data_IF_266505590082
#
_entry.id   IF_266505590082
#
_cell.length_a   1.000
_cell.length_b   1.000
_cell.length_c   1.000
_cell.angle_alpha   90.00
_cell.angle_beta   90.00
_cell.angle_gamma   90.00
#
_symmetry.space_group_name_H-M   'P 1'
#
loop_
_entity.id
_entity.type
_entity.pdbx_description
1 polymer ?
#
# COMPACT_ATOMS: atom_id res chain seq x y z
N UNK A 1 -3.87 -17.68 11.50
CA UNK A 1 -3.91 -17.10 10.59
C UNK A 1 -5.63 -16.59 10.87
N UNK A 2 -6.71 -16.90 10.15
CA UNK A 2 -8.19 -17.30 10.11
C UNK A 2 -8.56 -16.26 11.12
N UNK A 3 -9.04 -17.14 11.93
CA UNK A 3 -9.48 -16.73 12.91
C UNK A 3 -9.51 -15.21 13.73
N UNK A 4 -7.82 -15.49 13.90
CA UNK A 4 -7.72 -13.75 14.21
C UNK A 4 -7.41 -12.88 13.53
N UNK A 5 -7.48 -13.15 12.29
CA UNK A 5 -7.92 -12.14 11.10
C UNK A 5 -9.51 -11.76 11.08
N UNK A 6 -10.52 -12.23 11.51
CA UNK A 6 -11.97 -11.93 12.17
C UNK A 6 -11.78 -11.41 13.31
N UNK A 7 -11.32 -11.70 14.00
CA UNK A 7 -11.05 -11.04 15.55
C UNK A 7 -9.84 -9.23 15.27
N UNK A 8 -8.93 -8.91 14.50
CA UNK A 8 -8.07 -8.01 14.45
C UNK A 8 -8.13 -7.68 12.96
N UNK A 9 -9.48 -7.51 12.48
CA UNK A 9 -9.10 -7.11 11.22
C UNK A 9 -8.56 -5.92 10.91
N UNK A 10 -8.17 -5.07 11.64
CA UNK A 10 -7.18 -3.67 11.48
C UNK A 10 -6.07 -3.90 12.26
N UNK A 11 -5.21 -4.98 11.92
CA UNK A 11 -4.06 -5.57 12.38
C UNK A 11 -3.46 -6.65 11.22
N UNK A 12 -4.14 -6.83 10.32
CA UNK A 12 -3.95 -7.36 8.99
C UNK A 12 -2.62 -6.47 8.63
N UNK A 13 -1.29 -7.37 7.94
CA UNK A 13 -0.43 -6.75 7.72
C UNK A 13 0.17 -7.42 6.47
N UNK A 14 0.88 -6.88 5.43
CA UNK A 14 1.81 -7.12 4.56
C UNK A 14 3.27 -6.57 4.73
N UNK A 15 4.12 -7.41 3.96
CA UNK A 15 5.53 -6.41 3.81
C UNK A 15 5.38 -5.63 3.13
N UNK A 16 5.82 -4.45 3.62
CA UNK A 16 6.48 -3.25 3.22
C UNK A 16 7.67 -3.37 2.18
N UNK A 17 7.19 -2.86 0.23
CA UNK A 17 7.60 -2.94 -0.71
C UNK A 17 9.16 -1.99 -0.38
N UNK A 18 10.35 -2.66 -0.78
CA UNK A 18 11.85 -2.18 -1.02
C UNK A 18 12.17 -2.21 0.76
N UNK A 19 11.46 -2.48 1.79
CA UNK A 19 12.02 -2.79 2.96
C UNK A 19 12.82 -4.03 3.32
N UNK A 20 13.35 -4.42 4.45
CA UNK A 20 13.56 -5.12 5.19
C UNK A 20 12.70 -6.69 5.30
N UNK A 21 12.91 -7.34 5.53
CA UNK A 21 11.95 -8.65 6.01
C UNK A 21 11.31 -8.38 7.43
N UNK A 22 9.89 -8.86 7.78
CA UNK A 22 9.63 -8.14 9.12
C UNK A 22 9.59 -6.78 9.01
N UNK A 23 9.52 -6.06 8.27
CA UNK A 23 8.75 -4.72 8.49
C UNK A 23 7.54 -4.76 7.51
N UNK A 24 6.54 -4.53 8.22
CA UNK A 24 5.04 -4.66 8.04
C UNK A 24 4.43 -3.28 7.82
N UNK A 25 3.26 -3.46 7.28
CA UNK A 25 2.39 -1.96 7.18
C UNK A 25 0.92 -3.03 7.48
N UNK A 26 0.19 -2.47 8.48
CA UNK A 26 -0.90 -2.84 9.06
C UNK A 26 -1.99 -2.03 7.88
N UNK A 27 -3.47 -2.81 7.76
CA UNK A 27 -4.47 -2.35 7.30
C UNK A 27 -5.08 -0.81 7.90
N UNK A 28 -4.93 -0.81 9.05
CA UNK A 28 -4.95 0.60 9.88
C UNK A 28 -3.73 1.55 9.34
N UNK A 29 -2.60 1.70 8.70
CA UNK A 29 -1.65 2.47 7.90
C UNK A 29 -0.74 2.19 8.27
N UNK A 30 -0.52 1.73 10.09
CA UNK A 30 0.62 1.94 11.04
C UNK A 30 1.35 1.22 10.74
N UNK A 31 2.60 1.26 10.90
CA UNK A 31 3.76 0.64 10.49
C UNK A 31 4.60 -0.48 11.85
N UNK A 32 4.89 -1.71 11.36
CA UNK A 32 4.50 -2.67 12.45
C UNK A 32 5.86 -3.56 12.03
N UNK A 33 6.97 -4.44 12.89
CA UNK A 33 7.79 -4.54 12.73
C UNK A 33 7.99 -5.85 13.61
N UNK A 34 8.64 -7.30 13.10
CA UNK A 34 8.99 -8.21 13.89
C UNK A 34 10.48 -8.32 14.18
N UNK A 35 11.00 -9.24 15.04
CA UNK A 35 12.55 -9.15 15.24
C UNK A 35 12.94 -9.66 13.95
N UNK A 36 14.47 -9.15 13.25
CA UNK A 36 14.68 -9.29 12.36
C UNK A 36 14.78 -11.24 12.03
N UNK A 37 14.96 -12.24 13.23
CA UNK A 37 15.39 -13.60 13.23
C UNK A 37 13.97 -14.38 13.53
N UNK A 38 12.89 -13.88 13.39
CA UNK A 38 11.74 -14.17 13.61
C UNK A 38 11.26 -15.11 12.13
N UNK A 39 10.95 -16.26 12.37
CA UNK A 39 10.29 -16.88 11.12
C UNK A 39 9.42 -16.71 10.24
N UNK A 40 8.40 -15.73 10.85
CA UNK A 40 7.25 -15.06 10.70
C UNK A 40 7.85 -13.63 9.25
N UNK A 41 9.10 -13.30 9.69
CA UNK A 41 9.33 -12.09 8.97
C UNK A 41 9.12 -11.89 7.12
N UNK A 42 9.24 -13.71 6.63
CA UNK A 42 9.25 -13.59 5.01
C UNK A 42 7.83 -14.08 4.62
N UNK A 43 7.26 -13.80 5.69
CA UNK A 43 5.22 -14.01 5.24
C UNK A 43 4.54 -12.99 4.53
N UNK A 44 3.98 -13.42 3.30
CA UNK A 44 3.82 -12.83 2.22
C UNK A 44 2.37 -11.77 3.04
N UNK A 45 1.77 -12.53 4.22
CA UNK A 45 0.75 -11.41 5.08
C UNK A 45 0.83 -12.52 6.51
N UNK A 46 0.25 -11.34 6.95
CA UNK A 46 0.26 -11.50 8.56
C UNK A 46 -1.04 -11.00 8.87
N UNK A 47 -1.66 -11.65 10.71
CA UNK A 47 -2.04 -10.87 11.37
C UNK A 47 -1.31 -10.64 12.39
N UNK A 48 -1.72 -9.69 13.08
CA UNK A 48 -0.50 -9.25 14.58
C UNK A 48 -1.55 -9.59 15.55
N UNK A 49 -1.49 -10.34 16.59
CA UNK A 49 -2.27 -10.70 17.92
C UNK A 49 -2.01 -9.52 19.19
N UNK A 50 -0.58 -9.22 19.18
CA UNK A 50 0.30 -8.69 19.86
C UNK A 50 0.82 -7.39 19.21
N UNK A 51 0.90 -6.17 19.94
CA UNK A 51 1.65 -5.52 19.55
C UNK A 51 2.15 -4.68 20.66
N UNK A 52 3.35 -3.84 20.92
CA UNK A 52 3.81 -2.80 21.71
C UNK A 52 3.06 -1.40 21.93
N UNK A 53 2.38 -0.86 20.76
CA UNK A 53 1.29 -0.16 20.71
C UNK A 53 2.14 1.27 20.42
N UNK A 54 3.54 0.98 20.13
CA UNK A 54 4.42 2.54 19.29
C UNK A 54 3.23 2.79 18.13
N UNK A 55 3.50 4.27 18.08
CA UNK A 55 2.47 5.25 17.31
C UNK A 55 3.64 5.61 15.27
N UNK A 56 4.90 5.26 16.18
CA UNK A 56 5.21 5.36 14.43
C UNK A 56 5.93 3.94 14.05
N UNK A 57 6.09 2.95 14.55
CA UNK A 57 6.26 1.49 14.62
C UNK A 57 5.97 0.78 15.78
N UNK A 58 5.50 0.12 15.50
CA UNK A 58 4.72 -1.09 16.52
C UNK A 58 5.71 -2.23 16.32
N UNK A 59 6.16 -2.87 17.31
CA UNK A 59 6.97 -4.34 17.65
C UNK A 59 6.00 -5.23 17.41
N UNK A 60 5.48 -6.23 16.71
CA UNK A 60 5.17 -7.42 16.97
C UNK A 60 5.60 -8.43 17.23
N UNK A 61 4.90 -8.96 18.93
CA UNK A 61 5.11 -9.95 19.38
C UNK A 61 4.60 -11.44 19.27
N UNK A 62 3.42 -11.00 18.92
CA UNK A 62 2.46 -12.52 18.48
C UNK A 62 1.98 -11.97 17.18
N UNK A 63 2.21 -13.28 16.12
CA UNK A 63 1.26 -12.73 14.95
C UNK A 63 1.20 -14.08 14.73
N UNK A 64 -0.10 -14.49 13.46
CA UNK A 64 -0.59 -15.77 12.66
C UNK A 64 -0.32 -15.21 11.15
N UNK A 65 0.87 -16.64 10.44
CA UNK A 65 0.79 -16.02 8.69
C UNK A 65 -0.95 -16.29 8.66
N UNK A 66 -1.13 -15.56 7.10
CA UNK A 66 -2.23 -16.21 6.26
C UNK A 66 -1.82 -15.89 5.09
N UNK A 67 -2.48 -16.67 3.99
CA UNK A 67 -2.26 -16.64 2.80
C UNK A 67 -2.54 -15.06 2.06
N UNK A 68 -1.91 -14.49 1.12
CA UNK A 68 -1.87 -13.14 1.06
C UNK A 68 -3.53 -13.43 0.09
N UNK A 69 -4.31 -14.41 -0.50
CA UNK A 69 -5.23 -14.32 -0.95
C UNK A 69 -6.48 -14.16 0.08
N UNK A 70 -6.17 -14.63 1.23
CA UNK A 70 -7.13 -14.43 2.32
C UNK A 70 -7.31 -13.09 2.88
N UNK A 71 -6.90 -12.28 2.33
CA UNK A 71 -6.75 -10.58 2.50
C UNK A 71 -8.06 -10.48 1.88
N UNK A 72 -8.17 -10.54 0.60
CA UNK A 72 -9.72 -10.26 -0.19
C UNK A 72 -10.59 -11.08 0.40
N UNK A 73 -10.82 -12.24 0.74
CA UNK A 73 -11.94 -12.86 1.21
C UNK A 73 -12.60 -12.34 2.36
N UNK A 74 -11.82 -12.19 3.37
CA UNK A 74 -12.16 -12.09 4.83
C UNK A 74 -13.01 -10.50 5.13
N UNK A 75 -12.97 -9.68 4.01
CA UNK A 75 -13.36 -8.38 4.03
C UNK A 75 -13.43 -7.51 2.42
N UNK A 76 -14.43 -8.35 1.67
CA UNK A 76 -14.34 -8.15 0.62
C UNK A 76 -15.45 -6.94 0.40
N UNK A 77 -15.94 -6.14 1.43
CA UNK A 77 -16.77 -5.27 1.77
C UNK A 77 -15.71 -3.99 1.65
N UNK A 78 -14.58 -4.24 2.11
CA UNK A 78 -13.68 -3.22 2.66
C UNK A 78 -12.49 -2.94 1.23
N UNK A 79 -12.98 -3.88 0.13
CA UNK A 79 -11.97 -3.89 -0.70
C UNK A 79 -12.44 -2.60 -1.67
N UNK A 80 -11.24 -1.41 -2.21
CA UNK A 80 -11.15 -0.63 -3.10
C UNK A 80 -10.35 -0.89 -3.97
N UNK A 81 -11.08 -0.41 -4.99
CA UNK A 81 -10.42 -0.70 -6.64
C UNK A 81 -10.23 0.81 -6.82
N UNK A 82 -9.21 1.53 -7.07
CA UNK A 82 -8.57 2.64 -7.17
C UNK A 82 -7.65 3.07 -8.60
N UNK A 83 -8.41 4.56 -9.12
CA UNK A 83 -7.51 4.45 -10.62
C UNK A 83 -6.70 5.84 -10.09
N UNK A 84 -5.57 5.53 -9.73
CA UNK A 84 -4.22 6.43 -9.49
C UNK A 84 -3.71 7.31 -10.65
N UNK A 85 -3.70 8.58 -10.85
CA UNK A 85 -3.17 9.22 -11.68
C UNK A 85 -2.06 10.47 -11.59
N UNK A 86 -0.67 10.17 -11.56
CA UNK A 86 0.37 11.30 -11.04
C UNK A 86 1.02 11.42 -11.72
N UNK A 87 2.04 12.48 -11.07
CA UNK A 87 3.23 12.73 -11.74
C UNK A 87 4.28 11.84 -11.30
N UNK A 88 4.99 11.50 -12.46
CA UNK A 88 6.61 10.42 -11.99
C UNK A 88 7.46 11.58 -12.58
N UNK A 89 8.51 12.09 -11.27
CA UNK A 89 9.53 12.98 -11.50
C UNK A 89 10.67 12.67 -11.91
N UNK A 90 10.79 10.87 -11.82
CA UNK A 90 11.81 10.17 -12.09
C UNK A 90 11.90 9.88 -13.76
N UNK A 91 10.82 10.10 -14.30
CA UNK A 91 10.90 9.37 -15.57
C UNK A 91 10.09 10.73 -16.39
N UNK A 92 10.07 11.68 -15.38
CA UNK A 92 9.19 12.96 -16.12
C UNK A 92 7.71 12.54 -16.87
N UNK A 93 7.06 11.70 -16.46
CA UNK A 93 5.61 11.48 -17.33
C UNK A 93 4.69 11.34 -16.33
N UNK A 94 3.60 11.43 -16.97
CA UNK A 94 2.08 11.06 -16.27
C UNK A 94 2.55 9.80 -16.19
N UNK A 95 2.07 8.86 -14.79
CA UNK A 95 1.72 7.57 -14.82
C UNK A 95 0.17 7.29 -14.21
N UNK A 96 -0.13 6.67 -14.30
CA UNK A 96 -1.56 6.50 -14.06
C UNK A 96 -1.72 4.52 -13.57
N UNK A 97 -1.81 4.23 -12.75
CA UNK A 97 -2.35 3.22 -12.03
C UNK A 97 -3.33 2.93 -11.64
N UNK A 98 -4.09 1.47 -11.65
CA UNK A 98 -5.39 0.88 -10.68
C UNK A 98 -4.71 0.24 -9.56
N UNK A 99 -4.97 0.35 -8.52
CA UNK A 99 -4.78 -0.01 -7.06
C UNK A 99 -5.73 -0.46 -6.84
N UNK A 100 -5.61 -1.76 -6.08
CA UNK A 100 -6.59 -2.56 -5.37
C UNK A 100 -6.13 -2.33 -3.97
N UNK A 101 -6.96 -2.11 -3.12
CA UNK A 101 -6.37 -2.16 -1.80
C UNK A 101 -7.58 -2.31 -0.91
N UNK A 102 -6.81 -2.71 0.74
CA UNK A 102 -7.59 -3.02 1.51
C UNK A 102 -7.41 -2.05 2.61
N UNK A 103 -7.80 -0.84 3.12
CA UNK A 103 -7.56 0.41 3.84
C UNK A 103 -6.18 0.72 3.54
N UNK A 104 -5.48 0.59 3.88
CA UNK A 104 -3.93 1.42 3.88
C UNK A 104 -2.90 -0.18 3.46
N UNK A 105 -3.47 -1.31 3.36
CA UNK A 105 -2.77 -2.25 2.30
C UNK A 105 -2.58 -2.73 0.67
N UNK A 106 -1.51 -2.11 -0.09
CA UNK A 106 -1.76 -2.35 -1.17
C UNK A 106 -1.11 -4.03 -1.44
N UNK A 107 -2.65 -4.69 -2.36
CA UNK A 107 -3.08 -5.50 -2.46
C UNK A 107 -2.70 -5.85 -3.77
N UNK A 108 -2.53 -4.93 -4.98
CA UNK A 108 -1.92 -5.12 -5.87
C UNK A 108 -1.86 -3.31 -6.95
N UNK A 109 -1.23 -3.84 -7.80
CA UNK A 109 -0.59 -1.99 -8.42
C UNK A 109 -0.30 -2.69 -9.69
N UNK A 110 -1.32 -2.18 -10.50
CA UNK A 110 -0.69 -2.36 -12.45
C UNK A 110 -1.04 -1.07 -12.70
N UNK A 111 0.04 -0.99 -14.10
CA UNK A 111 -0.69 0.12 -14.88
C UNK A 111 -2.03 0.01 -15.35
N UNK A 112 -2.34 1.56 -15.61
CA UNK A 112 -3.56 2.04 -16.08
C UNK A 112 -3.58 2.19 -17.46
N UNK A 113 -3.93 1.15 -18.49
CA UNK A 113 -3.67 1.71 -20.06
C UNK A 113 -4.45 2.94 -20.18
N UNK A 114 -5.42 2.60 -20.03
CA UNK A 114 -6.79 3.96 -20.22
C UNK A 114 -7.22 4.53 -19.54
N UNK A 115 -6.36 5.43 -18.68
CA UNK A 115 -6.95 6.55 -17.61
C UNK A 115 -7.91 7.34 -18.01
N UNK A 116 -8.81 7.85 -16.85
CA UNK A 116 -9.06 9.18 -17.58
C UNK A 116 -8.33 10.26 -17.93
N UNK A 117 -9.14 10.57 -18.68
CA UNK A 117 -8.57 12.25 -19.32
C UNK A 117 -8.34 13.28 -18.62
N UNK A 118 -9.44 13.66 -18.08
CA UNK A 118 -9.77 14.77 -16.92
C UNK A 118 -9.21 14.59 -15.66
N UNK A 119 -8.40 13.31 -15.09
CA UNK A 119 -7.52 13.31 -13.98
C UNK A 119 -6.17 13.32 -14.92
N UNK A 120 -5.40 12.84 -15.60
CA UNK A 120 -4.31 13.28 -16.62
C UNK A 120 -4.23 14.56 -16.95
N UNK A 121 -5.26 15.58 -17.02
CA UNK A 121 -5.20 17.01 -17.58
C UNK A 121 -4.89 17.59 -16.53
N UNK A 122 -5.43 17.29 -15.42
CA UNK A 122 -5.51 17.69 -13.82
C UNK A 122 -4.24 17.73 -13.02
N UNK A 123 -3.10 16.54 -13.35
CA UNK A 123 -2.35 16.22 -12.79
C UNK A 123 -1.20 17.17 -14.00
N UNK A 124 -1.21 17.04 -14.86
CA UNK A 124 -0.54 17.89 -16.00
C UNK A 124 -0.51 19.64 -15.40
N UNK A 125 -1.81 20.38 -15.43
CA UNK A 125 -2.17 21.71 -15.21
C UNK A 125 -1.39 21.98 -13.79
N UNK A 126 -1.44 20.51 -12.79
CA UNK A 126 -0.66 20.89 -11.36
C UNK A 126 1.10 21.05 -11.60
N UNK A 127 1.48 20.01 -12.61
CA UNK A 127 2.72 20.32 -13.36
C UNK A 127 3.26 21.23 -13.49
N UNK A 128 2.40 21.87 -14.73
CA UNK A 128 2.76 23.22 -15.59
C UNK A 128 2.64 24.20 -14.53
N UNK A 129 1.86 24.63 -13.41
CA UNK A 129 1.94 25.48 -12.32
C UNK A 129 2.84 25.45 -11.59
N UNK A 130 3.27 24.37 -10.89
CA UNK A 130 4.78 24.35 -10.39
C UNK A 130 5.79 24.30 -10.99
N UNK A 131 5.97 24.13 -12.57
CA UNK A 131 7.32 24.38 -13.00
C UNK A 131 7.35 25.17 -14.08
N UNK A 132 6.06 25.85 -14.56
CA UNK A 132 6.00 27.09 -15.21
C UNK A 132 6.39 26.88 -16.74
N UNK A 133 5.82 27.58 -18.07
CA UNK A 133 5.52 27.30 -19.00
C UNK A 133 6.84 26.88 -19.51
N UNK A 134 7.99 27.59 -19.13
CA UNK A 134 8.92 26.93 -19.77
C UNK A 134 9.25 25.57 -20.04
N UNK A 135 8.74 24.85 -19.23
CA UNK A 135 9.29 23.64 -19.62
C UNK A 135 8.71 22.84 -20.49
N UNK A 136 7.22 23.12 -21.23
CA UNK A 136 6.60 22.74 -22.33
C UNK A 136 8.02 22.93 -23.68
N UNK A 137 9.09 23.76 -23.68
CA UNK A 137 9.99 23.92 -24.51
C UNK A 137 9.23 24.22 -25.96
N UNK A 138 8.46 25.58 -25.49
CA UNK A 138 8.14 26.17 -26.55
C UNK A 138 9.23 26.90 -27.29
N UNK A 139 9.01 26.93 -28.98
CA UNK A 139 9.90 27.28 -29.98
C UNK A 139 9.35 28.01 -30.48
#
# INVERSE_FOLDING_TARGET
>A
GIVLALAYPDRLALPRAQERPGVMVLNSGRGAALEPQDPLAASEALVAAHLDGDRRQARIWLAAPLPRAALELLQPEQLLDDDVVEWDDERQQVMARRQRRLGALLLSDAPQPQPDAVAVQAVLLEQLQRRGLQWLGWT
#
